data_IF_529560300005
#
_entry.id   IF_529560300005
#
_cell.length_a   1.000
_cell.length_b   1.000
_cell.length_c   1.000
_cell.angle_alpha   90.00
_cell.angle_beta   90.00
_cell.angle_gamma   90.00
#
_symmetry.space_group_name_H-M   'P 1'
#
loop_
_entity.id
_entity.type
_entity.pdbx_description
1 polymer ?
#
# COMPACT_ATOMS: atom_id res chain seq x y z
N UNK A 1 -22.44 -20.41 -20.90
CA UNK A 1 -21.55 -19.44 -21.04
C UNK A 1 -20.63 -19.66 -19.43
N UNK A 2 -19.32 -20.42 -19.66
CA UNK A 2 -18.70 -20.52 -18.32
C UNK A 2 -18.07 -19.26 -18.10
N UNK A 3 -18.71 -19.38 -16.50
CA UNK A 3 -18.17 -17.86 -15.59
C UNK A 3 -17.05 -17.96 -15.55
N UNK A 4 -15.72 -17.70 -16.19
CA UNK A 4 -14.67 -17.80 -16.03
C UNK A 4 -14.06 -17.84 -14.54
N UNK A 5 -14.10 -18.59 -13.70
CA UNK A 5 -13.17 -18.82 -12.41
C UNK A 5 -12.41 -18.26 -12.14
N UNK A 6 -12.21 -16.84 -10.77
CA UNK A 6 -11.02 -16.29 -11.09
C UNK A 6 -9.83 -17.40 -10.14
N UNK A 7 -8.80 -17.69 -9.99
CA UNK A 7 -7.81 -18.91 -9.65
C UNK A 7 -7.03 -17.67 -8.74
N UNK A 8 -7.06 -17.96 -7.42
CA UNK A 8 -6.10 -16.95 -6.56
C UNK A 8 -4.92 -17.98 -5.67
N UNK A 9 -4.26 -17.41 -5.67
CA UNK A 9 -3.16 -17.95 -4.76
C UNK A 9 -2.93 -16.99 -3.15
N UNK A 10 -2.63 -17.94 -2.24
CA UNK A 10 -2.31 -16.66 -0.57
C UNK A 10 -0.87 -16.75 -0.72
N UNK A 11 -0.76 -15.91 0.04
CA UNK A 11 0.95 -16.10 0.75
C UNK A 11 1.05 -14.53 1.93
N UNK A 12 1.04 -15.39 3.10
CA UNK A 12 0.81 -14.75 4.42
C UNK A 12 1.64 -15.90 5.02
N UNK A 13 2.22 -15.28 6.13
CA UNK A 13 3.00 -15.76 7.14
C UNK A 13 2.40 -16.46 7.82
N UNK A 14 1.46 -15.83 8.53
CA UNK A 14 0.23 -16.24 9.73
C UNK A 14 -0.77 -17.37 9.14
N UNK A 15 -0.52 -17.92 9.50
CA UNK A 15 -1.23 -19.25 9.43
C UNK A 15 -2.78 -18.94 9.78
N UNK A 16 -3.62 -18.12 10.65
CA UNK A 16 -4.93 -17.35 11.01
C UNK A 16 -4.94 -17.23 9.51
N UNK A 17 -4.72 -15.86 9.20
CA UNK A 17 -4.85 -14.88 8.07
C UNK A 17 -5.13 -15.70 6.59
N UNK A 18 -4.30 -16.61 6.33
CA UNK A 18 -4.30 -17.81 5.12
C UNK A 18 -5.54 -18.55 5.16
N UNK A 19 -5.78 -18.70 6.44
CA UNK A 19 -6.54 -19.39 6.62
C UNK A 19 -8.32 -19.03 6.35
N UNK A 20 -8.53 -17.84 7.00
CA UNK A 20 -9.52 -16.87 6.88
C UNK A 20 -9.47 -16.25 5.72
N UNK A 21 -8.63 -15.70 5.09
CA UNK A 21 -8.52 -15.08 3.23
C UNK A 21 -9.12 -16.14 2.26
N UNK A 22 -8.25 -17.56 2.59
CA UNK A 22 -9.24 -18.93 2.01
C UNK A 22 -10.39 -18.78 1.86
N UNK A 23 -10.89 -18.93 3.52
CA UNK A 23 -12.45 -19.22 3.22
C UNK A 23 -13.15 -18.24 2.80
N UNK A 24 -12.74 -16.90 2.89
CA UNK A 24 -13.39 -16.03 2.63
C UNK A 24 -13.75 -16.01 0.76
N UNK A 25 -12.92 -16.09 0.44
CA UNK A 25 -12.87 -16.23 -0.80
C UNK A 25 -13.04 -17.39 -1.57
N UNK A 26 -13.26 -18.71 -0.88
CA UNK A 26 -13.96 -19.67 -1.39
C UNK A 26 -15.36 -20.48 -0.92
N UNK A 27 -15.94 -19.59 0.06
CA UNK A 27 -17.16 -19.18 0.26
C UNK A 27 -17.67 -18.02 -1.10
N UNK A 28 -16.82 -17.33 -1.54
CA UNK A 28 -17.86 -16.45 -2.84
C UNK A 28 -17.80 -17.18 -4.27
N UNK A 29 -18.98 -17.12 -5.23
CA UNK A 29 -19.02 -17.61 -6.32
C UNK A 29 -18.39 -17.29 -7.14
N UNK A 30 -17.84 -18.25 -7.95
CA UNK A 30 -16.81 -17.70 -8.94
C UNK A 30 -15.37 -17.29 -8.48
N UNK A 31 -15.17 -17.63 -7.41
CA UNK A 31 -13.91 -17.88 -6.96
C UNK A 31 -13.05 -18.81 -6.59
N UNK A 32 -11.77 -19.87 -6.78
CA UNK A 32 -10.75 -21.12 -6.71
C UNK A 32 -9.47 -20.28 -5.95
N UNK A 33 -9.56 -20.89 -4.62
CA UNK A 33 -8.48 -20.86 -4.21
C UNK A 33 -7.47 -22.13 -4.28
N UNK A 34 -6.45 -21.89 -5.28
CA UNK A 34 -5.48 -22.73 -5.82
C UNK A 34 -4.64 -23.58 -4.94
N UNK A 35 -3.91 -22.03 -3.82
CA UNK A 35 -3.10 -22.60 -2.90
C UNK A 35 -3.07 -21.66 -2.10
N UNK A 36 -2.43 -22.24 -0.83
CA UNK A 36 -1.65 -21.09 0.24
C UNK A 36 -0.03 -21.44 0.81
N UNK A 37 0.57 -20.50 0.85
CA UNK A 37 1.88 -20.26 0.90
C UNK A 37 2.22 -19.91 2.27
N UNK A 38 3.00 -20.18 2.98
CA UNK A 38 3.43 -19.59 4.50
C UNK A 38 4.76 -18.59 4.11
N UNK A 39 5.37 -18.97 2.31
CA UNK A 39 5.91 -18.14 2.27
C UNK A 39 6.75 -18.27 0.43
N UNK A 40 7.17 -16.99 0.13
CA UNK A 40 7.76 -17.07 -1.54
C UNK A 40 8.03 -18.53 -1.98
N UNK A 41 8.66 -18.72 -1.14
CA UNK A 41 9.55 -20.09 -1.91
C UNK A 41 8.46 -21.30 -2.58
N UNK A 42 7.11 -21.37 -1.24
CA UNK A 42 6.12 -22.50 -1.49
C UNK A 42 5.55 -21.97 -2.30
N UNK A 43 5.34 -20.46 -2.10
CA UNK A 43 4.11 -19.87 -3.33
C UNK A 43 4.86 -19.84 -4.67
N UNK A 44 6.12 -19.60 -5.39
CA UNK A 44 6.59 -19.88 -6.49
C UNK A 44 6.42 -21.51 -7.29
N UNK A 45 7.14 -22.47 -6.00
CA UNK A 45 6.73 -23.72 -6.31
C UNK A 45 5.62 -24.19 -6.79
N UNK A 46 4.25 -23.82 -6.13
CA UNK A 46 2.98 -24.09 -6.43
C UNK A 46 2.22 -23.04 -7.79
N UNK A 47 2.79 -21.78 -7.56
CA UNK A 47 2.38 -21.24 -9.12
C UNK A 47 2.73 -21.69 -10.19
N UNK A 48 4.12 -22.18 -10.28
CA UNK A 48 4.64 -23.00 -11.17
C UNK A 48 4.12 -24.22 -11.66
N UNK A 49 3.24 -24.79 -10.88
CA UNK A 49 2.52 -26.27 -11.31
C UNK A 49 1.12 -25.21 -12.28
N UNK A 50 0.48 -24.57 -11.19
CA UNK A 50 -0.70 -23.77 -11.68
C UNK A 50 -0.41 -22.01 -11.87
N UNK A 51 -0.50 -21.20 -12.43
CA UNK A 51 -0.40 -19.86 -12.10
C UNK A 51 -1.78 -19.28 -11.82
N UNK A 52 -1.73 -18.70 -10.51
CA UNK A 52 -2.86 -17.95 -10.45
C UNK A 52 -3.20 -16.64 -11.29
N UNK A 53 -4.71 -16.47 -11.65
CA UNK A 53 -4.94 -15.10 -12.05
C UNK A 53 -4.93 -13.97 -11.01
N UNK A 54 -4.94 -13.99 -10.03
CA UNK A 54 -4.81 -13.01 -8.87
C UNK A 54 -3.64 -14.02 -7.71
N UNK A 55 -3.02 -12.86 -7.36
CA UNK A 55 -1.82 -13.28 -6.14
C UNK A 55 -2.55 -12.34 -4.93
N UNK A 56 -2.54 -12.92 -4.09
CA UNK A 56 -2.65 -12.23 -2.19
C UNK A 56 -1.63 -12.22 -1.44
N UNK A 57 -1.02 -11.10 -0.99
CA UNK A 57 0.45 -11.26 -0.41
C UNK A 57 0.11 -10.46 0.34
N UNK A 58 0.29 -10.97 1.62
CA UNK A 58 1.38 -9.82 2.80
C UNK A 58 3.01 -9.82 2.57
N UNK A 59 3.25 -8.13 2.36
CA UNK A 59 4.56 -7.90 2.46
C UNK A 59 5.29 -8.21 3.68
N UNK A 60 5.30 -8.28 4.97
CA UNK A 60 5.48 -8.27 6.22
C UNK A 60 5.34 -9.44 6.68
N UNK A 61 6.62 -10.51 5.63
CA UNK A 61 6.61 -11.81 6.26
C UNK A 61 8.14 -11.59 7.17
N UNK A 62 8.46 -12.54 8.05
CA UNK A 62 9.73 -11.83 9.00
C UNK A 62 11.17 -12.21 8.22
N UNK A 63 10.81 -13.50 7.50
CA UNK A 63 11.73 -14.31 6.85
C UNK A 63 12.25 -13.89 5.38
N UNK A 64 11.38 -13.25 5.10
CA UNK A 64 11.27 -13.00 3.21
C UNK A 64 10.71 -11.44 2.98
N UNK A 65 11.80 -10.79 2.25
CA UNK A 65 11.29 -9.35 1.53
C UNK A 65 9.98 -9.83 0.68
N UNK A 66 8.63 -9.61 1.52
CA UNK A 66 7.78 -9.68 -0.08
C UNK A 66 7.46 -8.57 -0.96
N UNK A 67 7.98 -7.33 -0.70
CA UNK A 67 8.24 -6.62 -1.91
C UNK A 67 9.20 -6.88 -2.99
N UNK A 68 10.27 -8.21 -2.54
CA UNK A 68 11.19 -8.55 -3.63
C UNK A 68 10.31 -9.71 -4.15
N UNK A 69 9.67 -10.43 -3.54
CA UNK A 69 9.11 -11.14 -3.90
C UNK A 69 7.75 -11.06 -5.14
N UNK A 70 7.07 -9.89 -4.65
CA UNK A 70 6.30 -9.15 -5.70
C UNK A 70 6.61 -9.06 -7.29
N UNK A 71 8.19 -8.27 -6.99
CA UNK A 71 9.30 -7.70 -8.21
C UNK A 71 9.13 -9.06 -9.04
N UNK A 72 9.61 -10.02 -8.30
CA UNK A 72 9.56 -11.14 -8.95
C UNK A 72 8.76 -11.53 -9.62
N UNK A 73 8.03 -11.95 -9.24
CA UNK A 73 6.51 -12.36 -9.67
C UNK A 73 5.78 -11.39 -10.66
N UNK A 74 6.38 -10.47 -10.99
CA UNK A 74 6.08 -9.26 -11.83
C UNK A 74 7.10 -9.25 -12.94
N UNK A 75 8.42 -9.73 -12.63
CA UNK A 75 9.30 -9.89 -13.45
C UNK A 75 8.98 -11.30 -14.40
N UNK A 76 8.72 -12.43 -13.51
CA UNK A 76 9.05 -13.56 -14.20
C UNK A 76 7.38 -14.20 -15.47
N UNK A 77 6.27 -13.53 -14.55
CA UNK A 77 4.86 -13.51 -14.96
C UNK A 77 3.77 -12.73 -14.26
N UNK A 78 3.72 -11.51 -15.48
CA UNK A 78 2.85 -9.97 -14.80
C UNK A 78 1.62 -10.80 -14.48
N UNK A 79 1.39 -10.35 -13.24
CA UNK A 79 -0.07 -11.39 -12.18
C UNK A 79 -0.74 -9.98 -11.45
N UNK A 80 -1.85 -10.07 -11.42
CA UNK A 80 -3.11 -9.15 -10.85
C UNK A 80 -2.68 -9.35 -9.02
N UNK A 81 -1.72 -8.43 -8.73
CA UNK A 81 -1.78 -8.84 -7.04
C UNK A 81 -2.49 -7.70 -6.06
N UNK A 82 -3.27 -8.50 -5.34
CA UNK A 82 -3.81 -7.83 -4.31
C UNK A 82 -2.99 -7.82 -3.24
N UNK A 83 -2.43 -6.92 -1.99
CA UNK A 83 -1.28 -6.71 -0.61
C UNK A 83 -2.83 -6.62 0.33
N UNK A 84 -2.16 -7.95 1.51
CA UNK A 84 -3.35 -7.50 2.53
C UNK A 84 -2.26 -7.78 3.52
N UNK A 85 -1.97 -6.61 4.01
CA UNK A 85 -0.68 -6.43 5.31
C UNK A 85 -1.22 -5.15 6.11
N UNK A 86 0.00 -5.05 7.27
CA UNK A 86 -0.16 -4.12 8.68
C UNK A 86 0.14 -2.89 8.00
N UNK A 87 1.33 -2.92 7.31
CA UNK A 87 2.80 -1.98 7.07
C UNK A 87 2.03 -1.32 5.56
N UNK A 88 0.85 -1.50 4.99
CA UNK A 88 0.54 -1.13 3.55
C UNK A 88 -0.68 -0.50 3.99
N UNK A 89 -0.90 0.58 5.12
CA UNK A 89 -2.21 1.96 5.04
C UNK A 89 -1.64 2.56 4.27
N UNK A 90 -3.01 3.13 3.83
CA UNK A 90 -2.80 4.23 2.65
C UNK A 90 -2.10 5.18 3.19
N UNK A 91 -1.66 5.57 2.15
CA UNK A 91 -0.63 6.65 2.63
C UNK A 91 0.86 6.95 3.24
N UNK A 92 1.28 5.34 3.01
CA UNK A 92 2.32 4.77 3.71
C UNK A 92 3.60 4.86 2.87
N UNK A 93 4.74 4.74 2.92
CA UNK A 93 5.60 4.30 1.85
C UNK A 93 5.46 3.50 1.28
N UNK A 94 5.56 1.92 2.07
CA UNK A 94 5.10 0.92 1.89
C UNK A 94 4.02 0.49 1.00
N UNK A 95 3.17 1.44 0.99
CA UNK A 95 1.65 1.55 0.00
C UNK A 95 2.52 2.01 -0.84
N UNK A 96 3.07 2.72 -0.94
CA UNK A 96 3.40 3.77 -2.46
C UNK A 96 4.17 2.99 -2.88
N UNK A 97 5.70 1.50 -2.43
CA UNK A 97 6.17 0.96 -3.24
C UNK A 97 5.52 0.25 -3.21
N UNK A 98 4.36 -0.70 -2.62
CA UNK A 98 3.88 -1.94 -3.23
C UNK A 98 2.69 -1.34 -5.04
N UNK A 99 2.41 -0.04 -4.66
CA UNK A 99 1.97 0.36 -6.17
C UNK A 99 2.68 0.63 -7.15
N UNK A 100 4.24 0.82 -6.78
CA UNK A 100 4.95 1.26 -7.64
C UNK A 100 5.00 0.18 -8.39
N UNK A 101 5.37 -1.34 -7.70
CA UNK A 101 6.22 -2.28 -8.20
C UNK A 101 5.01 -3.34 -8.74
N UNK A 102 3.71 -2.29 -8.45
CA UNK A 102 2.25 -3.65 -9.61
C UNK A 102 1.47 -3.81 -9.03
N UNK A 103 1.00 -3.84 -7.64
CA UNK A 103 0.34 -3.79 -6.76
C UNK A 103 -1.34 -3.44 -7.59
N UNK A 104 -1.99 -4.05 -7.65
CA UNK A 104 -3.64 -3.40 -8.26
C UNK A 104 -4.64 -2.60 -6.53
N UNK A 105 -4.22 -3.53 -5.67
CA UNK A 105 -5.49 -2.70 -4.63
C UNK A 105 -4.26 -3.52 -3.25
N UNK A 106 -4.46 -2.66 -2.31
CA UNK A 106 -4.25 -2.57 -0.90
C UNK A 106 -5.04 -2.58 0.28
N UNK A 107 -4.98 -3.67 0.79
CA UNK A 107 -6.07 -4.12 1.99
C UNK A 107 -5.10 -3.83 3.43
N UNK A 108 -5.28 -3.12 4.05
CA UNK A 108 -4.99 -2.38 5.65
C UNK A 108 -5.48 -3.56 6.75
N UNK A 109 -4.86 -4.83 7.29
CA UNK A 109 -4.83 -5.34 7.76
C UNK A 109 -4.71 -4.70 9.52
N UNK A 110 -5.27 -4.76 10.31
CA UNK A 110 -5.06 -4.63 11.43
C UNK A 110 -3.88 -5.33 12.87
N UNK A 111 -2.89 -4.86 13.25
CA UNK A 111 -2.10 -6.10 13.80
C UNK A 111 -2.77 -6.46 15.35
N UNK A 112 -3.92 -5.47 15.99
CA UNK A 112 -4.53 -6.11 16.78
C UNK A 112 -6.05 -6.39 16.66
N UNK A 113 -6.48 -7.23 16.96
CA UNK A 113 -8.04 -7.75 16.84
C UNK A 113 -8.27 -8.45 15.37
N UNK A 114 -7.09 -8.60 14.81
CA UNK A 114 -7.52 -9.50 13.72
C UNK A 114 -8.61 -10.48 13.25
N UNK A 115 -9.03 -11.16 14.22
CA UNK A 115 -10.55 -11.78 14.12
C UNK A 115 -11.38 -11.04 13.94
N UNK A 116 -11.32 -10.10 14.71
CA UNK A 116 -12.73 -9.08 14.22
C UNK A 116 -12.81 -8.43 12.77
N UNK A 117 -11.32 -8.40 12.14
CA UNK A 117 -11.18 -7.50 11.51
C UNK A 117 -11.60 -8.92 9.99
N UNK A 118 -11.06 -9.66 10.64
CA UNK A 118 -11.40 -10.98 9.19
C UNK A 118 -12.97 -11.45 9.31
N UNK A 119 -13.99 -11.40 10.20
CA UNK A 119 -14.74 -11.35 10.18
C UNK A 119 -15.97 -10.87 9.11
N UNK A 120 -15.19 -8.76 9.39
CA UNK A 120 -15.97 -8.29 8.36
C UNK A 120 -15.37 -8.09 7.21
N UNK A 121 -13.62 -8.09 6.98
CA UNK A 121 -13.24 -7.77 5.91
C UNK A 121 -13.08 -8.66 4.65
N UNK A 122 -13.74 -9.97 4.82
CA UNK A 122 -13.90 -11.21 3.53
C UNK A 122 -14.85 -10.38 2.79
N UNK A 123 -15.84 -9.76 2.68
CA UNK A 123 -16.35 -8.76 1.92
C UNK A 123 -15.48 -7.87 0.92
N UNK A 124 -14.10 -7.05 1.53
CA UNK A 124 -13.51 -6.64 1.17
C UNK A 124 -12.46 -6.92 0.06
N UNK A 125 -11.54 -8.18 1.09
CA UNK A 125 -10.91 -8.94 0.03
C UNK A 125 -11.40 -9.37 -1.15
N UNK A 126 -12.53 -10.37 -0.73
CA UNK A 126 -13.56 -10.59 -2.27
C UNK A 126 -13.61 -9.83 -3.21
N UNK A 127 -14.08 -7.98 -3.09
CA UNK A 127 -13.98 -7.26 -4.17
C UNK A 127 -12.86 -7.02 -4.51
N UNK A 128 -11.83 -6.93 -3.88
CA UNK A 128 -10.64 -6.33 -4.46
C UNK A 128 -10.28 -7.48 -4.81
N UNK A 129 -10.19 -8.60 -5.06
CA UNK A 129 -10.03 -9.47 -6.32
C UNK A 129 -10.68 -10.16 -7.06
N UNK A 130 -11.84 -9.52 -7.05
CA UNK A 130 -12.78 -9.57 -8.14
C UNK A 130 -12.17 -7.95 -9.46
N UNK A 131 -11.53 -7.03 -8.43
CA UNK A 131 -11.71 -6.06 -9.38
C UNK A 131 -10.13 -6.01 -10.18
N UNK A 132 -9.52 -6.74 -9.27
CA UNK A 132 -7.52 -6.98 -9.83
C UNK A 132 -7.74 -8.34 -10.63
N UNK A 133 -8.62 -8.94 -10.69
CA UNK A 133 -8.78 -9.94 -12.13
C UNK A 133 -8.90 -9.44 -12.91
N UNK A 134 -10.01 -8.26 -13.02
CA UNK A 134 -10.70 -7.96 -14.18
C UNK A 134 -9.59 -6.45 -14.70
N UNK A 135 -8.97 -6.12 -13.74
CA UNK A 135 -7.90 -5.13 -14.25
C UNK A 135 -7.07 -6.37 -15.37
N UNK A 136 -6.49 -5.83 -16.64
CA UNK A 136 -5.39 -6.14 -17.53
C UNK A 136 -4.54 -5.72 -16.86
N UNK A 137 -3.68 -6.95 -16.58
CA UNK A 137 -2.01 -7.15 -16.24
C UNK A 137 -1.53 -7.27 -17.49
N UNK A 138 -0.61 -5.66 -17.71
CA UNK A 138 0.54 -6.29 -19.09
C UNK A 138 -0.09 -5.74 -20.19
N UNK A 139 -1.06 -5.10 -20.80
CA UNK A 139 -1.47 -4.91 -21.71
C UNK A 139 -2.23 -3.17 -22.07
N UNK A 140 -1.75 -2.87 -21.05
CA UNK A 140 -2.05 -1.33 -20.93
C UNK A 140 -0.32 -0.70 -21.46
N UNK A 141 -0.32 0.36 -22.04
CA UNK A 141 0.75 1.28 -21.82
C UNK A 141 0.97 1.09 -20.78
N UNK A 142 2.60 0.83 -20.35
CA UNK A 142 2.91 1.31 -18.86
C UNK A 142 2.98 2.64 -18.49
N UNK A 143 1.37 2.60 -18.03
CA UNK A 143 1.74 4.11 -17.35
C UNK A 143 3.23 4.10 -16.70
N UNK A 144 4.05 4.76 -17.19
CA UNK A 144 5.57 4.85 -16.86
C UNK A 144 5.09 5.42 -15.25
N UNK A 145 5.73 5.18 -14.32
CA UNK A 145 5.08 5.86 -13.26
C UNK A 145 4.95 7.41 -13.32
N UNK A 146 3.63 8.00 -12.92
CA UNK A 146 3.59 9.58 -13.81
C UNK A 146 4.81 10.39 -12.14
N UNK A 147 5.65 10.85 -13.38
CA UNK A 147 6.99 11.26 -13.01
C UNK A 147 6.31 12.28 -12.19
N UNK A 148 5.98 12.04 -10.72
CA UNK A 148 5.48 12.92 -9.89
C UNK A 148 5.96 14.24 -10.81
N UNK A 149 5.08 14.72 -11.21
CA UNK A 149 5.11 16.18 -11.74
C UNK A 149 5.12 17.32 -10.78
N UNK A 150 6.80 17.42 -10.34
CA UNK A 150 7.11 18.27 -8.87
C UNK A 150 6.23 19.16 -9.45
N UNK A 151 4.90 19.62 -8.87
CA UNK A 151 4.34 21.03 -8.80
C UNK A 151 5.59 21.25 -7.80
N UNK A 152 6.00 22.24 -8.41
CA UNK A 152 6.72 23.35 -7.88
C UNK A 152 6.76 23.37 -6.52
N UNK A 153 7.27 22.95 -5.77
CA UNK A 153 6.98 22.80 -4.04
C UNK A 153 5.89 24.27 -3.90
N UNK A 154 4.75 24.52 -3.62
CA UNK A 154 4.56 26.18 -3.12
C UNK A 154 5.47 26.58 -2.59
N UNK A 155 6.17 27.83 -2.30
CA UNK A 155 6.72 28.71 -0.99
C UNK A 155 5.61 28.73 -0.40
N UNK A 156 6.18 29.16 1.18
CA UNK A 156 5.09 29.22 1.73
C UNK A 156 4.15 30.84 1.57
N UNK A 157 4.41 31.49 0.54
CA UNK A 157 4.84 33.03 0.00
C UNK A 157 3.47 32.83 -1.21
N UNK A 158 3.45 31.77 -1.68
CA UNK A 158 2.12 31.63 -2.75
C UNK A 158 1.08 31.15 -1.99
N UNK A 159 1.14 30.23 -0.61
CA UNK A 159 -0.05 29.81 0.07
C UNK A 159 -0.61 31.01 0.93
N UNK A 160 0.17 32.11 1.17
CA UNK A 160 -0.42 33.10 2.32
C UNK A 160 0.02 34.55 1.44
N UNK A 161 -1.82 34.96 0.68
CA UNK A 161 -1.46 36.16 0.35
C UNK A 161 -1.01 37.20 1.55
N UNK A 162 -0.74 38.07 0.89
CA UNK A 162 0.51 39.05 2.42
C UNK A 162 -1.14 40.01 2.55
N UNK A 163 -1.75 39.54 4.00
CA UNK A 163 -2.92 40.31 4.60
C UNK A 163 -2.07 41.85 4.62
N UNK A 164 -2.59 42.63 5.03
CA UNK A 164 -2.55 43.97 5.33
C UNK A 164 -1.30 43.52 6.84
N UNK A 165 -0.12 44.44 6.99
CA UNK A 165 0.59 44.46 8.04
C UNK A 165 -0.71 44.87 9.61
N UNK A 166 -0.50 43.79 10.24
CA UNK A 166 -1.27 43.85 11.75
C UNK A 166 -0.34 44.81 12.08
N UNK A 167 -1.02 46.09 12.19
CA UNK A 167 -0.47 47.26 13.69
C UNK A 167 0.05 46.27 14.68
N UNK A 168 1.28 46.06 15.44
CA UNK A 168 1.63 45.43 16.22
C UNK A 168 1.17 46.78 17.57
N UNK A 169 0.84 46.59 18.50
CA UNK A 169 0.64 47.65 20.09
C UNK A 169 2.17 47.50 20.62
N UNK A 170 2.88 48.73 20.47
CA UNK A 170 4.34 48.51 20.79
C UNK A 170 4.60 48.30 22.00
N UNK A 171 5.64 47.40 22.82
CA UNK A 171 5.85 47.25 24.16
C UNK A 171 5.46 46.13 24.71
N UNK A 172 5.04 44.96 24.40
CA UNK A 172 4.90 43.88 24.99
C UNK A 172 6.54 42.77 24.50
N UNK A 173 6.72 41.57 24.89
CA UNK A 173 7.55 40.92 24.71
C UNK A 173 6.44 39.71 23.76
N UNK A 174 7.66 39.73 22.13
CA UNK A 174 7.02 38.56 21.42
C UNK A 174 7.04 37.49 21.46
N UNK A 175 6.64 36.88 21.06
CA UNK A 175 6.30 34.97 21.73
C UNK A 175 6.29 34.71 20.04
N UNK A 176 6.95 34.13 19.23
CA UNK A 176 6.69 33.25 17.68
C UNK A 176 6.79 32.00 18.37
N UNK A 177 5.71 31.57 17.83
CA UNK A 177 5.36 30.04 18.16
C UNK A 177 5.44 29.53 16.61
N UNK A 178 6.46 28.64 16.40
CA UNK A 178 6.78 27.78 15.56
C UNK A 178 6.50 26.11 15.26
N UNK A 179 5.56 25.96 14.64
CA UNK A 179 5.16 24.54 14.52
C UNK A 179 5.93 23.57 13.53
N UNK A 180 6.46 22.61 13.44
CA UNK A 180 7.15 21.24 12.40
C UNK A 180 6.51 19.82 12.70
N UNK A 181 6.32 19.40 11.38
CA UNK A 181 6.09 18.14 11.19
C UNK A 181 6.89 16.91 11.17
N UNK A 182 7.37 15.67 11.15
CA UNK A 182 8.04 15.12 11.12
C UNK A 182 8.81 15.45 9.99
N UNK A 183 10.68 15.59 9.91
CA UNK A 183 11.26 15.91 9.03
C UNK A 183 11.16 17.64 9.31
N UNK A 184 11.02 18.26 9.86
CA UNK A 184 10.80 19.85 10.22
C UNK A 184 11.75 20.20 11.33
N UNK A 185 12.98 19.28 11.55
CA UNK A 185 13.65 19.26 12.82
C UNK A 185 14.61 20.28 11.76
N UNK A 186 15.61 19.61 10.94
CA UNK A 186 16.62 20.17 10.17
C UNK A 186 16.08 21.39 9.51
N UNK A 187 14.77 22.18 9.17
CA UNK A 187 14.94 23.30 8.57
C UNK A 187 14.54 24.36 9.64
N UNK A 188 13.74 23.67 11.18
CA UNK A 188 13.63 24.60 12.09
C UNK A 188 15.18 25.21 12.51
N UNK A 189 16.03 23.97 12.87
CA UNK A 189 17.40 24.91 13.30
C UNK A 189 18.05 25.35 12.11
N UNK A 190 17.73 25.43 10.95
CA UNK A 190 18.44 26.19 9.81
C UNK A 190 17.53 27.67 9.85
N UNK A 191 16.59 27.67 10.12
CA UNK A 191 16.23 29.01 10.78
C UNK A 191 16.48 29.92 12.00
N UNK A 192 16.09 28.82 12.91
CA UNK A 192 16.49 29.48 14.34
C UNK A 192 18.16 29.76 14.48
N UNK A 193 19.20 28.92 13.88
CA UNK A 193 20.31 29.41 13.98
C UNK A 193 21.23 31.26 12.86
N UNK A 194 19.83 31.50 12.09
CA UNK A 194 19.99 32.66 11.16
C UNK A 194 19.68 33.64 11.75
N UNK A 195 18.50 33.88 12.81
CA UNK A 195 17.51 34.71 13.40
C UNK A 195 18.60 35.90 14.18
N UNK A 196 19.02 36.74 13.87
CA UNK A 196 19.70 37.56 14.60
C UNK A 196 19.55 38.08 15.91
N UNK A 197 20.47 38.35 16.87
CA UNK A 197 20.49 38.13 18.33
C UNK A 197 19.82 39.31 18.83
#
# INVERSE_FOLDING_TARGET
>A
MSENTIKVTIVDDSALARQFIAQALSAAPGIEVLATAADPVIAFDRMRRQWPDVLVVDIEMPRHDGMAFLREVMAERPTAIVICSALAARGTPANREAMTAGALAVITRPRIGLKAFLDTAGGEIVRAVRAAARARVGTGPRVAPATPLLRPKNSADVMLAAGPPLAMPGNGEQIIAIGTSTGGTQALEAVLTRLPA
#
